data_IF_047241753162
#
_entry.id   IF_047241753162
#
_cell.length_a   1.000
_cell.length_b   1.000
_cell.length_c   1.000
_cell.angle_alpha   90.00
_cell.angle_beta   90.00
_cell.angle_gamma   90.00
#
_symmetry.space_group_name_H-M   'P 1'
#
loop_
_entity.id
_entity.type
_entity.pdbx_description
1 polymer ?
#
# COMPACT_ATOMS: atom_id res chain seq x y z
N UNK A 1 -14.97 -22.08 22.57
CA UNK A 1 -13.53 -22.03 22.73
C UNK A 1 -12.74 -23.05 22.58
N UNK A 2 -11.68 -22.21 22.10
CA UNK A 2 -10.45 -23.50 21.96
C UNK A 2 -10.03 -24.35 22.75
N UNK A 3 -9.95 -25.76 22.61
CA UNK A 3 -9.54 -26.37 24.05
C UNK A 3 -7.96 -27.31 23.67
N UNK A 4 -6.67 -26.67 24.05
CA UNK A 4 -5.77 -27.03 23.66
C UNK A 4 -5.43 -28.73 24.12
N UNK A 5 -5.12 -29.42 23.27
CA UNK A 5 -4.86 -31.02 23.33
C UNK A 5 -4.08 -31.81 22.58
N UNK A 6 -4.02 -32.81 22.47
CA UNK A 6 -2.94 -33.62 21.96
C UNK A 6 -3.27 -33.92 20.48
N UNK A 7 -4.49 -33.26 19.67
CA UNK A 7 -5.21 -33.88 18.83
C UNK A 7 -4.71 -31.96 17.65
N UNK A 8 -4.75 -30.98 18.77
CA UNK A 8 -4.47 -30.03 18.35
C UNK A 8 -3.29 -29.39 18.30
N UNK A 9 -2.10 -30.46 18.65
CA UNK A 9 -0.69 -30.00 19.05
C UNK A 9 -0.06 -29.83 17.60
N UNK A 10 0.32 -28.91 16.89
CA UNK A 10 1.30 -28.41 15.50
C UNK A 10 2.89 -28.63 16.05
N UNK A 11 3.11 -28.07 17.31
CA UNK A 11 4.51 -28.57 17.69
C UNK A 11 5.03 -28.80 19.22
N UNK A 12 5.47 -29.87 19.29
CA UNK A 12 6.01 -30.49 20.69
C UNK A 12 7.74 -29.66 20.88
N UNK A 13 7.83 -29.15 22.17
CA UNK A 13 8.61 -28.77 22.90
C UNK A 13 10.17 -28.65 21.96
N UNK A 14 10.64 -27.65 21.78
CA UNK A 14 11.59 -26.81 21.19
C UNK A 14 13.27 -26.40 22.02
N UNK A 15 14.23 -26.34 21.81
CA UNK A 15 15.26 -26.52 21.93
C UNK A 15 15.79 -24.73 21.79
N UNK A 16 14.77 -24.36 20.71
CA UNK A 16 15.15 -23.20 20.48
C UNK A 16 13.78 -22.41 20.67
N UNK A 17 13.70 -21.01 21.41
CA UNK A 17 12.56 -19.73 21.94
C UNK A 17 11.84 -19.25 20.68
N UNK A 18 11.78 -19.74 19.43
CA UNK A 18 11.17 -19.57 17.80
C UNK A 18 10.86 -20.62 17.55
N UNK A 19 9.92 -20.94 16.51
CA UNK A 19 9.12 -21.65 15.84
C UNK A 19 8.20 -21.54 14.30
N UNK A 20 8.50 -21.75 13.56
CA UNK A 20 7.89 -21.45 12.28
C UNK A 20 6.58 -22.68 11.67
N UNK A 21 5.68 -22.29 11.35
CA UNK A 21 4.56 -22.65 10.78
C UNK A 21 4.76 -22.90 9.25
N UNK A 22 4.87 -23.96 8.77
CA UNK A 22 5.47 -23.89 7.20
C UNK A 22 4.09 -24.33 6.91
N UNK A 23 2.86 -25.04 7.72
CA UNK A 23 1.52 -25.81 6.83
C UNK A 23 0.81 -24.95 7.02
N UNK A 24 0.32 -23.41 6.97
CA UNK A 24 -0.09 -22.43 6.92
C UNK A 24 -0.18 -21.69 5.47
N UNK A 25 -1.52 -21.57 5.48
CA UNK A 25 -2.50 -21.03 3.68
C UNK A 25 -2.10 -19.57 3.61
N UNK A 26 -1.85 -19.24 2.94
CA UNK A 26 -1.89 -17.43 2.40
C UNK A 26 -2.60 -16.85 2.66
N UNK A 27 -3.17 -15.69 3.39
CA UNK A 27 -4.30 -15.02 3.77
C UNK A 27 -5.24 -15.71 4.45
N UNK A 28 -5.14 -16.41 5.18
CA UNK A 28 -5.68 -17.08 6.11
C UNK A 28 -5.29 -16.98 7.64
N UNK A 29 -6.07 -16.60 8.46
CA UNK A 29 -6.08 -15.95 9.88
C UNK A 29 -5.86 -17.47 10.37
N UNK A 30 -4.40 -17.17 11.25
CA UNK A 30 -3.98 -18.50 12.11
C UNK A 30 -3.99 -18.16 13.77
N UNK A 31 -4.36 -18.95 14.55
CA UNK A 31 -4.38 -18.62 15.70
C UNK A 31 -3.56 -19.66 16.86
N UNK A 32 -2.35 -19.39 17.15
CA UNK A 32 -1.82 -20.06 17.91
C UNK A 32 -1.56 -20.18 19.25
N UNK A 33 -1.59 -21.42 20.15
CA UNK A 33 -1.21 -21.05 21.78
C UNK A 33 -0.54 -21.74 22.07
N UNK A 34 0.80 -21.24 23.09
CA UNK A 34 1.85 -21.84 23.35
C UNK A 34 1.53 -22.09 24.76
N UNK A 35 1.93 -23.03 25.41
CA UNK A 35 2.21 -23.55 26.49
C UNK A 35 3.27 -23.85 26.76
N UNK A 36 4.26 -23.12 27.68
CA UNK A 36 5.34 -23.64 28.77
C UNK A 36 4.87 -24.57 29.76
N UNK A 37 5.89 -25.21 29.97
CA UNK A 37 5.60 -26.56 30.95
C UNK A 37 7.16 -26.58 31.79
N UNK A 38 7.09 -26.04 33.08
CA UNK A 38 8.39 -26.19 33.94
C UNK A 38 8.90 -27.48 34.00
N UNK A 39 9.93 -28.13 34.00
CA UNK A 39 10.40 -29.87 33.91
C UNK A 39 10.53 -30.04 35.40
N UNK A 40 11.03 -28.90 36.16
CA UNK A 40 10.99 -29.36 37.72
C UNK A 40 10.36 -29.56 38.17
N UNK A 41 9.08 -28.99 38.48
CA UNK A 41 7.60 -29.12 38.97
C UNK A 41 6.52 -29.09 38.39
N UNK A 42 5.96 -29.67 36.86
CA UNK A 42 5.18 -29.35 36.01
C UNK A 42 4.03 -28.57 36.23
N UNK A 43 4.29 -27.35 36.73
CA UNK A 43 3.62 -25.92 36.35
C UNK A 43 3.60 -25.68 34.87
N UNK A 44 2.61 -25.38 34.56
CA UNK A 44 2.11 -25.12 32.93
C UNK A 44 1.68 -23.69 33.17
N UNK A 45 2.04 -22.87 32.16
CA UNK A 45 1.42 -21.42 31.84
C UNK A 45 0.34 -22.09 31.73
N UNK A 46 -1.20 -21.01 31.89
CA UNK A 46 -2.39 -20.71 31.52
C UNK A 46 -2.57 -20.45 30.36
N UNK A 47 -1.42 -20.05 29.20
CA UNK A 47 -1.82 -19.83 28.41
C UNK A 47 -2.95 -18.72 27.75
N UNK A 48 -2.74 -17.44 28.45
CA UNK A 48 -3.24 -15.97 28.48
C UNK A 48 -3.07 -15.19 26.98
N UNK A 49 -1.92 -15.45 26.66
CA UNK A 49 -1.75 -14.63 25.63
C UNK A 49 -2.21 -15.49 24.39
N UNK A 50 -3.00 -14.80 23.39
CA UNK A 50 -3.44 -15.04 21.97
C UNK A 50 -3.12 -13.80 21.69
N UNK A 51 -1.98 -14.41 20.33
CA UNK A 51 -1.13 -13.61 19.36
C UNK A 51 -1.89 -14.50 17.55
N UNK A 52 -2.27 -13.16 17.10
CA UNK A 52 -2.82 -13.89 15.48
C UNK A 52 -1.65 -13.15 14.97
N UNK A 53 -0.96 -13.87 13.43
CA UNK A 53 -0.53 -12.76 12.53
C UNK A 53 -1.18 -13.79 11.42
N UNK A 54 -0.83 -12.84 10.07
CA UNK A 54 -1.10 -13.73 8.67
C UNK A 54 -0.24 -13.90 8.02
N UNK A 55 -0.23 -15.20 7.53
CA UNK A 55 1.14 -16.08 6.80
C UNK A 55 1.41 -15.66 5.85
N UNK A 56 2.22 -14.16 5.42
CA UNK A 56 2.85 -14.42 4.16
C UNK A 56 3.89 -15.21 3.54
N UNK A 57 4.15 -15.28 2.34
CA UNK A 57 4.96 -16.79 1.26
C UNK A 57 6.42 -15.63 1.55
N UNK A 58 7.42 -16.42 1.31
CA UNK A 58 8.77 -15.32 0.75
C UNK A 58 8.33 -14.24 -0.07
N UNK A 59 8.67 -13.00 -0.08
CA UNK A 59 8.83 -12.13 -1.12
C UNK A 59 9.20 -12.97 -2.49
N UNK A 60 8.04 -11.76 -3.12
CA UNK A 60 8.59 -12.45 -5.02
C UNK A 60 8.23 -11.63 -5.54
N UNK A 61 8.74 -11.43 -6.58
CA UNK A 61 8.41 -10.18 -7.53
C UNK A 61 7.45 -9.78 -8.45
N UNK A 62 6.82 -9.43 -8.07
CA UNK A 62 4.98 -9.09 -8.22
C UNK A 62 5.10 -7.47 -8.96
N UNK A 63 3.63 -7.15 -8.83
CA UNK A 63 3.28 -6.15 -8.91
C UNK A 63 2.12 -5.48 -8.38
N UNK A 64 1.97 -4.78 -7.46
CA UNK A 64 1.50 -4.02 -6.62
C UNK A 64 0.73 -2.80 -6.90
N UNK A 65 -1.28 -3.50 -6.98
CA UNK A 65 -2.12 -2.37 -7.46
C UNK A 65 -3.06 -2.00 -6.38
N UNK A 66 -4.01 -1.16 -6.92
CA UNK A 66 -5.00 -1.29 -5.55
C UNK A 66 -6.04 -0.11 -6.74
N UNK A 67 -7.17 -0.66 -6.85
CA UNK A 67 -8.34 0.46 -7.56
C UNK A 67 -9.41 0.46 -6.96
N UNK A 68 -9.03 1.09 -5.78
CA UNK A 68 -10.60 1.84 -4.57
C UNK A 68 -11.18 0.91 -4.34
N UNK A 69 -11.04 -0.57 -4.88
CA UNK A 69 -12.33 -1.69 -4.79
C UNK A 69 -12.17 -2.83 -3.12
N UNK A 70 -13.59 -2.76 -3.14
CA UNK A 70 -13.58 -3.48 -1.57
C UNK A 70 -12.84 -4.25 -1.16
N UNK A 71 -12.09 -4.30 -0.38
CA UNK A 71 -11.02 -5.05 -0.27
C UNK A 71 -9.45 -4.68 -0.62
N UNK A 72 -9.53 -3.90 -1.37
CA UNK A 72 -8.24 -3.62 -1.07
C UNK A 72 -7.14 -2.76 -0.18
N UNK A 73 -6.23 -2.83 -0.25
CA UNK A 73 -5.75 -2.76 0.70
C UNK A 73 -4.02 -1.65 0.07
N UNK A 74 -3.52 -0.41 0.79
CA UNK A 74 -2.35 -0.25 0.49
C UNK A 74 -2.48 1.13 0.45
N UNK A 75 -3.56 1.65 -0.05
CA UNK A 75 -3.10 3.51 0.20
C UNK A 75 -4.80 4.14 0.65
N UNK A 76 -4.30 4.98 1.86
CA UNK A 76 -5.18 5.44 2.41
C UNK A 76 -6.13 5.09 3.16
N UNK A 77 -5.85 3.47 3.43
CA UNK A 77 -7.08 2.74 4.20
C UNK A 77 -7.23 1.95 5.60
N UNK A 78 -5.81 2.58 6.26
CA UNK A 78 -5.13 2.17 7.57
C UNK A 78 -5.07 3.25 8.36
N UNK A 79 -5.51 4.94 8.21
CA UNK A 79 -5.25 5.99 9.00
C UNK A 79 -7.19 6.51 9.61
N UNK A 80 -6.99 6.20 11.02
CA UNK A 80 -8.22 6.74 11.75
C UNK A 80 -8.79 8.13 11.41
N UNK A 81 -8.01 8.68 10.51
CA UNK A 81 -8.36 10.19 9.85
C UNK A 81 -9.21 10.54 9.14
N UNK A 82 -10.21 10.53 8.20
CA UNK A 82 -10.59 10.47 7.09
C UNK A 82 -10.15 12.10 6.62
N UNK A 83 -9.60 12.75 6.79
CA UNK A 83 -8.85 14.21 6.29
C UNK A 83 -7.98 13.95 4.61
N UNK A 84 -9.28 14.59 3.95
CA UNK A 84 -8.99 14.88 2.80
C UNK A 84 -8.89 13.63 1.62
N UNK A 85 -8.92 12.76 1.43
CA UNK A 85 -9.19 11.77 0.15
C UNK A 85 -10.67 10.83 0.86
N UNK A 86 -11.85 10.58 -0.42
CA UNK A 86 -12.35 9.56 0.10
C UNK A 86 -13.21 8.87 -1.13
N UNK A 87 -13.17 7.61 -0.95
CA UNK A 87 -13.98 6.93 -2.11
C UNK A 87 -15.39 6.91 -2.41
N UNK A 88 -15.72 7.24 -3.93
CA UNK A 88 -16.71 7.54 -4.59
C UNK A 88 -17.18 7.09 -5.66
N UNK A 89 -18.54 6.88 -6.15
CA UNK A 89 -19.21 5.59 -6.71
C UNK A 89 -19.79 6.11 -8.01
N UNK A 90 -19.69 7.13 -8.29
CA UNK A 90 -19.88 8.05 -9.18
C UNK A 90 -19.57 8.92 -10.25
N UNK A 91 -18.04 8.88 -10.04
CA UNK A 91 -17.02 9.38 -11.16
C UNK A 91 -15.77 8.29 -10.73
N UNK A 92 -15.82 7.08 -11.64
CA UNK A 92 -15.29 5.96 -11.73
C UNK A 92 -14.43 5.97 -13.17
N UNK A 93 -13.39 5.28 -12.89
CA UNK A 93 -12.50 4.54 -14.40
C UNK A 93 -13.19 2.65 -14.19
N UNK A 94 -12.72 2.38 -13.55
CA UNK A 94 -13.20 1.20 -13.65
C UNK A 94 -13.44 0.45 -12.10
N UNK A 95 -14.00 -1.11 -12.15
CA UNK A 95 -14.70 -1.31 -10.94
C UNK A 95 -16.43 -0.74 -10.86
N UNK A 96 -16.06 -0.13 -9.37
CA UNK A 96 -16.88 0.13 -8.43
C UNK A 96 -16.93 1.77 -7.74
N UNK A 97 -15.84 1.66 -7.94
CA UNK A 97 -14.93 3.28 -6.87
C UNK A 97 -14.08 3.92 -7.51
N UNK A 98 -13.59 5.31 -7.33
CA UNK A 98 -12.19 5.68 -7.38
C UNK A 98 -11.80 6.45 -5.83
N UNK A 99 -10.80 6.87 -5.85
CA UNK A 99 -10.57 8.11 -5.13
C UNK A 99 -10.48 9.49 -5.25
N UNK A 100 -11.14 10.08 -4.51
CA UNK A 100 -11.30 11.51 -4.57
C UNK A 100 -11.03 12.17 -3.60
N UNK A 101 -10.10 13.55 -4.31
CA UNK A 101 -9.51 14.66 -2.96
C UNK A 101 -10.49 15.29 -2.25
N UNK A 102 -11.93 15.41 -2.55
CA UNK A 102 -12.59 16.52 -2.36
C UNK A 102 -12.17 17.12 -2.86
N UNK A 103 -13.27 19.00 -2.85
CA UNK A 103 -12.97 20.15 -3.29
C UNK A 103 -13.12 21.19 -2.80
N UNK A 104 -12.26 21.44 -1.32
CA UNK A 104 -12.53 22.26 -0.30
C UNK A 104 -11.48 23.36 -0.63
N UNK A 105 -12.01 24.39 -0.24
CA UNK A 105 -11.17 25.72 -0.35
C UNK A 105 -9.92 25.55 1.39
N UNK A 106 -8.69 25.91 0.59
CA UNK A 106 -7.73 25.74 1.47
C UNK A 106 -7.48 24.51 2.09
N UNK A 107 -7.37 23.42 1.56
CA UNK A 107 -7.13 21.92 1.53
C UNK A 107 -6.07 21.51 1.38
N UNK A 108 -5.09 20.57 2.11
CA UNK A 108 -4.11 19.77 1.77
C UNK A 108 -4.39 18.32 2.06
N UNK A 109 -4.42 17.55 1.22
CA UNK A 109 -5.17 16.35 0.99
C UNK A 109 -4.00 15.42 0.27
N UNK A 110 -3.67 14.64 1.26
CA UNK A 110 -3.08 13.74 1.01
C UNK A 110 -3.16 12.19 1.00
N UNK A 111 -3.07 11.26 -0.34
CA UNK A 111 -3.31 9.93 -0.34
C UNK A 111 -2.07 9.55 -0.13
N UNK A 112 -2.04 8.51 0.91
CA UNK A 112 -0.45 7.86 0.81
C UNK A 112 -0.51 6.53 0.93
N UNK A 113 0.55 5.54 0.34
CA UNK A 113 0.51 4.02 0.70
C UNK A 113 0.88 3.62 1.73
N UNK A 114 0.91 2.80 1.77
CA UNK A 114 1.85 1.87 3.02
C UNK A 114 3.19 1.78 2.67
N UNK A 115 4.34 1.54 2.77
CA UNK A 115 5.58 1.28 2.18
C UNK A 115 5.90 -0.03 1.59
N UNK A 116 6.64 0.02 0.52
CA UNK A 116 6.66 -1.41 -0.12
C UNK A 116 8.37 -1.05 -0.74
N UNK A 117 8.80 -2.35 -0.90
CA UNK A 117 10.26 -2.71 -1.17
C UNK A 117 9.95 -2.47 -2.48
N UNK A 118 10.76 -1.97 -3.43
CA UNK A 118 11.39 -2.37 -5.24
C UNK A 118 11.93 -3.30 -4.91
N UNK A 119 12.09 -4.59 -6.32
CA UNK A 119 13.03 -5.18 -6.34
C UNK A 119 14.16 -4.76 -7.02
N UNK A 120 15.34 -5.70 -5.96
CA UNK A 120 16.78 -5.35 -6.77
C UNK A 120 17.09 -5.84 -8.26
N UNK A 121 17.62 -4.75 -8.70
CA UNK A 121 17.81 -5.10 -10.30
C UNK A 121 16.69 -4.93 -11.42
N UNK A 122 15.10 -4.75 -10.95
CA UNK A 122 14.82 -4.60 -12.07
C UNK A 122 14.01 -2.97 -12.25
N UNK A 123 13.80 -2.56 -13.21
CA UNK A 123 12.86 -1.20 -13.50
C UNK A 123 11.37 -1.09 -13.29
N UNK A 124 11.09 -0.23 -11.83
CA UNK A 124 10.26 -0.43 -11.91
C UNK A 124 9.32 0.55 -12.17
N UNK A 125 7.84 0.91 -12.65
CA UNK A 125 7.05 1.37 -13.26
C UNK A 125 5.99 1.97 -12.60
N UNK A 126 5.78 2.98 -11.61
CA UNK A 126 4.50 3.30 -11.16
C UNK A 126 3.32 3.73 -12.91
N UNK A 127 2.26 3.19 -12.42
CA UNK A 127 0.91 3.50 -13.28
C UNK A 127 -0.27 3.85 -12.66
N UNK A 128 -1.11 5.22 -13.13
CA UNK A 128 -2.07 5.35 -12.38
C UNK A 128 -3.53 5.95 -13.43
N UNK A 129 -4.53 5.71 -13.36
CA UNK A 129 -5.74 6.28 -14.14
C UNK A 129 -6.40 7.59 -13.63
N UNK A 130 -5.89 8.84 -13.67
CA UNK A 130 -6.63 10.45 -13.08
C UNK A 130 -7.41 11.15 -14.12
N UNK A 131 -8.65 11.69 -13.39
CA UNK A 131 -9.26 12.46 -13.96
C UNK A 131 -9.57 13.89 -13.05
N UNK A 132 -9.71 14.89 -13.44
CA UNK A 132 -9.68 16.28 -12.36
C UNK A 132 -10.12 17.45 -13.31
N UNK A 133 -11.32 18.35 -12.31
CA UNK A 133 -11.48 19.61 -12.70
C UNK A 133 -11.08 20.16 -11.50
N UNK A 134 -9.74 21.26 -11.42
CA UNK A 134 -9.28 22.09 -10.44
C UNK A 134 -9.00 23.65 -11.00
N UNK A 135 -8.96 24.55 -10.24
CA UNK A 135 -8.78 25.68 -10.71
C UNK A 135 -7.30 25.79 -11.12
N UNK A 136 -7.39 26.19 -12.55
CA UNK A 136 -5.88 26.53 -13.21
C UNK A 136 -5.23 27.15 -12.54
N UNK A 137 -3.84 26.55 -12.58
CA UNK A 137 -2.63 27.36 -11.94
C UNK A 137 -2.81 28.06 -10.19
N UNK A 138 -4.06 27.80 -9.82
CA UNK A 138 -3.79 27.87 -8.03
C UNK A 138 -3.78 26.71 -7.47
N UNK A 139 -4.72 25.51 -7.94
CA UNK A 139 -5.09 24.45 -7.39
C UNK A 139 -3.92 23.36 -8.28
N UNK A 140 -3.44 22.15 -7.38
CA UNK A 140 -3.06 21.19 -7.96
C UNK A 140 -3.14 20.21 -7.52
N UNK A 141 -2.57 19.03 -8.01
CA UNK A 141 -2.69 17.68 -7.95
C UNK A 141 -1.17 17.08 -8.10
N UNK A 142 -0.58 16.38 -7.20
CA UNK A 142 0.93 16.09 -6.91
C UNK A 142 0.92 14.94 -6.81
N UNK A 143 1.64 13.91 -7.71
CA UNK A 143 2.27 12.71 -6.99
C UNK A 143 3.99 12.88 -7.08
N UNK A 144 4.12 12.50 -5.77
CA UNK A 144 5.53 12.06 -4.95
C UNK A 144 5.78 10.58 -4.64
N UNK A 145 7.22 10.64 -4.55
CA UNK A 145 7.67 9.60 -3.54
C UNK A 145 8.83 9.54 -2.74
N UNK A 146 8.73 8.80 -1.35
CA UNK A 146 9.92 9.28 -0.14
C UNK A 146 10.32 8.00 -0.29
N UNK A 147 11.61 7.83 0.50
CA UNK A 147 12.39 6.54 1.04
C UNK A 147 12.31 6.58 2.37
N UNK A 148 11.86 8.01 3.10
CA UNK A 148 12.28 8.07 4.81
C UNK A 148 10.89 8.64 4.80
N UNK A 149 9.91 8.99 4.32
CA UNK A 149 8.43 9.74 4.62
C UNK A 149 8.41 11.04 5.01
N UNK A 150 9.63 11.40 4.66
CA UNK A 150 9.81 12.72 5.64
C UNK A 150 9.99 13.87 4.23
N UNK A 151 10.89 13.41 3.44
CA UNK A 151 11.72 13.86 2.18
C UNK A 151 10.50 13.76 0.54
N UNK A 152 10.19 14.12 -0.23
CA UNK A 152 9.16 13.72 -1.13
C UNK A 152 10.00 14.24 -2.50
N UNK A 153 10.01 13.35 -3.01
CA UNK A 153 10.77 13.59 -4.44
C UNK A 153 9.51 13.75 -5.75
N UNK A 154 9.49 14.54 -6.86
CA UNK A 154 8.04 14.56 -7.81
C UNK A 154 8.61 13.31 -8.92
N UNK A 155 8.47 12.24 -9.15
CA UNK A 155 9.16 11.41 -10.67
C UNK A 155 8.36 12.12 -11.40
N UNK A 156 8.86 11.80 -12.94
CA UNK A 156 8.75 12.76 -13.89
C UNK A 156 7.68 11.88 -14.38
N UNK A 157 6.90 12.25 -14.95
CA UNK A 157 5.51 11.89 -15.48
C UNK A 157 5.29 11.64 -17.18
N UNK A 158 4.82 10.48 -17.75
CA UNK A 158 4.56 10.31 -18.94
C UNK A 158 3.09 10.15 -18.87
N UNK A 159 2.33 10.42 -19.78
CA UNK A 159 2.35 12.26 -20.38
C UNK A 159 3.08 12.83 -18.95
N UNK A 160 3.72 14.27 -19.09
CA UNK A 160 4.17 15.22 -18.28
C UNK A 160 2.83 15.69 -17.81
N UNK A 161 3.09 16.61 -16.57
CA UNK A 161 1.99 17.32 -15.86
C UNK A 161 1.78 18.41 -16.98
N UNK A 162 0.22 18.60 -17.09
CA UNK A 162 -0.35 19.05 -17.88
C UNK A 162 -0.13 21.14 -17.77
N UNK A 163 0.30 21.23 -16.55
CA UNK A 163 0.36 22.77 -16.13
C UNK A 163 1.16 22.66 -14.76
N UNK A 164 1.44 24.06 -14.09
CA UNK A 164 2.53 24.72 -13.01
C UNK A 164 1.50 24.95 -11.88
N UNK A 165 1.45 24.73 -10.71
CA UNK A 165 1.14 25.95 -9.80
C UNK A 165 1.80 27.52 -9.89
N UNK A 166 1.21 28.46 -10.18
CA UNK A 166 1.61 30.09 -10.13
C UNK A 166 2.11 30.72 -9.12
N UNK A 167 1.66 30.11 -7.90
CA UNK A 167 2.19 30.84 -6.66
C UNK A 167 2.05 29.83 -5.45
N UNK A 168 2.76 30.08 -4.73
CA UNK A 168 2.89 29.71 -3.30
C UNK A 168 1.95 29.28 -2.54
N UNK A 169 0.93 29.84 -3.01
CA UNK A 169 -0.73 30.49 -1.94
C UNK A 169 -1.60 28.99 -1.40
N UNK A 170 -1.20 27.67 -2.21
CA UNK A 170 -2.02 26.81 -2.21
C UNK A 170 -1.83 26.01 -0.32
N UNK A 171 -2.66 25.78 -0.01
CA UNK A 171 -2.31 24.78 1.55
C UNK A 171 -0.78 24.36 1.59
N UNK A 172 -1.01 23.63 0.57
CA UNK A 172 0.31 22.92 0.86
C UNK A 172 1.82 23.46 0.32
N UNK A 173 1.91 24.61 -0.14
CA UNK A 173 2.68 25.35 -0.36
C UNK A 173 3.57 25.35 -1.44
N UNK A 174 3.01 24.63 -2.30
CA UNK A 174 4.08 24.11 -3.36
C UNK A 174 5.07 25.20 -4.06
N UNK A 175 5.91 24.93 -4.57
CA UNK A 175 6.78 26.26 -5.38
C UNK A 175 6.13 26.82 -6.35
N UNK A 176 6.49 27.86 -6.40
CA UNK A 176 5.88 28.58 -7.65
C UNK A 176 6.50 28.14 -8.48
N UNK A 177 5.84 27.38 -10.04
CA UNK A 177 6.32 26.84 -11.61
C UNK A 177 6.64 25.22 -11.01
N UNK A 178 5.97 24.92 -9.99
CA UNK A 178 5.88 23.43 -9.59
C UNK A 178 5.43 22.37 -10.46
N UNK A 179 5.20 21.46 -11.63
CA UNK A 179 4.36 20.79 -11.97
C UNK A 179 3.12 20.18 -11.35
N UNK A 180 2.06 20.39 -11.85
CA UNK A 180 1.17 19.78 -11.40
C UNK A 180 -0.26 19.13 -12.04
N UNK A 181 -1.09 19.00 -11.67
CA UNK A 181 -2.33 18.18 -13.19
C UNK A 181 -3.11 19.39 -12.26
N UNK A 182 -3.70 20.40 -12.55
CA UNK A 182 -4.32 21.52 -12.46
C UNK A 182 -5.32 21.88 -13.93
N UNK A 183 -6.24 22.71 -14.07
CA UNK A 183 -7.24 22.81 -15.36
C UNK A 183 -7.58 21.36 -15.31
N UNK A 184 -8.82 21.50 -16.35
CA UNK A 184 -9.45 20.14 -16.64
C UNK A 184 -9.15 19.22 -17.63
N UNK A 185 -9.06 17.88 -17.06
CA UNK A 185 -8.36 16.78 -18.28
C UNK A 185 -9.58 16.60 -18.96
N UNK A 186 -10.58 17.00 -18.83
CA UNK A 186 -11.59 16.22 -19.78
C UNK A 186 -12.12 14.72 -20.38
N UNK A 187 -11.96 13.90 -19.44
CA UNK A 187 -11.56 12.52 -19.06
C UNK A 187 -10.53 12.27 -18.39
N UNK A 188 -10.98 10.24 -18.20
CA UNK A 188 -9.33 10.11 -17.20
C UNK A 188 -8.76 9.96 -18.61
N UNK A 189 -7.18 9.89 -18.09
CA UNK A 189 -6.04 9.92 -18.74
C UNK A 189 -5.16 9.01 -17.81
N UNK A 190 -4.01 8.08 -18.33
CA UNK A 190 -3.39 7.21 -17.94
C UNK A 190 -1.86 7.91 -17.84
N UNK A 191 -1.58 8.19 -16.77
CA UNK A 191 0.13 8.58 -16.81
C UNK A 191 0.79 7.25 -16.00
N UNK A 192 2.38 7.40 -16.23
CA UNK A 192 3.32 6.59 -15.50
C UNK A 192 4.47 7.38 -15.71
N UNK A 193 5.18 7.17 -14.24
CA UNK A 193 6.46 6.91 -13.71
C UNK A 193 7.66 6.10 -13.74
N UNK A 194 8.68 6.41 -14.30
CA UNK A 194 10.45 5.41 -14.02
C UNK A 194 10.43 5.75 -12.72
N UNK A 195 10.60 4.94 -11.54
CA UNK A 195 10.88 4.55 -10.63
C UNK A 195 12.18 3.28 -10.82
N UNK A 196 12.78 3.43 -11.62
CA UNK A 196 14.05 2.65 -11.87
C UNK A 196 15.26 3.07 -10.42
N UNK A 197 15.40 4.55 -10.14
CA UNK A 197 16.28 5.20 -9.79
C UNK A 197 15.93 4.45 -7.80
N UNK A 198 15.19 3.76 -7.66
CA UNK A 198 14.44 3.58 -6.40
C UNK A 198 14.31 1.72 -6.09
N UNK A 199 15.24 0.70 -6.97
CA UNK A 199 15.27 -0.48 -7.29
C UNK A 199 16.12 -0.87 -5.80
N UNK A 200 15.52 -1.77 -5.15
CA UNK A 200 15.91 -2.33 -4.22
C UNK A 200 15.56 -1.45 -2.45
N UNK A 201 15.09 -0.46 -2.57
CA UNK A 201 15.01 0.73 -1.66
C UNK A 201 13.56 0.55 -1.17
N UNK A 202 13.40 0.86 0.06
CA UNK A 202 11.53 0.78 0.90
C UNK A 202 11.15 2.17 0.12
N UNK A 203 9.96 2.56 -0.17
CA UNK A 203 9.37 3.65 -0.85
C UNK A 203 8.27 3.75 -0.31
N UNK A 204 7.42 4.90 -0.33
CA UNK A 204 5.96 5.17 -0.49
C UNK A 204 5.48 6.56 -0.96
N UNK A 205 4.48 5.74 -1.63
CA UNK A 205 3.63 6.81 -2.92
C UNK A 205 2.90 7.84 -1.78
N UNK A 206 2.82 9.03 -2.83
CA UNK A 206 1.64 10.29 -2.18
C UNK A 206 1.16 10.85 -3.54
N UNK A 207 -0.27 10.79 -3.52
CA UNK A 207 -1.09 11.81 -4.40
C UNK A 207 -1.41 12.66 -3.55
N UNK A 208 -1.03 14.52 -3.83
CA UNK A 208 -1.17 15.59 -2.94
C UNK A 208 -2.22 16.12 -3.79
N UNK A 209 -3.12 16.49 -3.03
CA UNK A 209 -4.04 17.74 -3.59
C UNK A 209 -4.22 19.14 -2.77
N UNK A 210 -4.07 20.17 -3.64
CA UNK A 210 -3.66 21.36 -2.52
C UNK A 210 -4.53 22.13 -3.33
N UNK A 211 -5.52 23.41 -2.63
CA UNK A 211 -6.42 24.35 -2.95
C UNK A 211 -6.10 25.34 -2.19
N UNK A 212 -6.35 26.76 -3.13
CA UNK A 212 -6.60 28.11 -2.42
C UNK A 212 -7.62 28.47 -1.96
N UNK A 213 -7.71 29.25 -1.42
CA UNK A 213 -8.99 30.03 -0.49
C UNK A 213 -10.09 30.60 -1.80
N UNK A 214 -10.22 30.31 -3.05
CA UNK A 214 -11.74 30.85 -3.91
C UNK A 214 -11.44 29.36 -4.89
N UNK A 215 -12.41 29.71 -5.64
CA UNK A 215 -12.50 29.00 -7.21
C UNK A 215 -12.44 27.31 -6.98
N UNK A 216 -13.72 27.09 -6.67
CA UNK A 216 -14.00 25.28 -6.63
C UNK A 216 -14.20 25.02 -8.29
N UNK A 217 -13.77 23.29 -8.63
CA UNK A 217 -13.52 22.82 -9.36
C UNK A 217 -14.10 21.42 -8.89
N UNK A 218 -14.16 20.03 -9.71
CA UNK A 218 -15.00 18.89 -8.74
C UNK A 218 -13.87 17.86 -7.98
N UNK A 219 -11.89 18.41 -8.12
CA UNK A 219 -11.18 18.16 -7.45
C UNK A 219 -10.52 17.21 -8.29
N UNK A 220 -10.31 16.22 -7.48
CA UNK A 220 -9.02 14.77 -8.63
C UNK A 220 -9.63 13.79 -8.10
N UNK A 221 -9.39 12.77 -9.13
CA UNK A 221 -10.04 11.34 -8.78
C UNK A 221 -8.43 10.73 -9.38
N UNK A 222 -8.44 9.61 -8.87
CA UNK A 222 -7.79 8.76 -9.08
C UNK A 222 -8.03 7.65 -8.80
N UNK A 223 -7.68 6.22 -9.97
CA UNK A 223 -8.23 5.08 -10.42
C UNK A 223 -7.11 3.96 -10.69
N UNK A 224 -6.58 2.93 -10.50
CA UNK A 224 -6.30 1.68 -11.05
C UNK A 224 -4.18 2.11 -11.00
N UNK A 225 -4.45 2.18 -10.01
CA UNK A 225 -2.55 2.82 -9.05
C UNK A 225 -1.70 1.09 -9.43
N UNK A 226 -0.89 1.29 -10.01
CA UNK A 226 -0.40 -0.32 -9.86
C UNK A 226 1.55 0.63 -9.68
N UNK A 227 2.29 -0.24 -8.93
CA UNK A 227 4.03 -0.23 -9.34
C UNK A 227 4.21 -1.72 -9.83
N UNK A 228 5.15 -2.02 -10.66
CA UNK A 228 5.46 -3.16 -11.10
C UNK A 228 6.85 -3.64 -10.67
N UNK A 229 7.16 -4.79 -10.38
CA UNK A 229 8.58 -4.86 -9.50
C UNK A 229 8.68 -4.60 -8.21
N UNK A 230 7.60 -4.98 -7.72
CA UNK A 230 7.50 -4.55 -5.69
C UNK A 230 7.74 -6.00 -5.85
N UNK A 231 8.65 -6.19 -4.43
CA UNK A 231 8.31 -7.32 -3.57
C UNK A 231 7.10 -7.30 -3.03
N UNK A 232 6.53 -8.23 -3.14
CA UNK A 232 5.18 -8.76 -2.41
C UNK A 232 5.05 -9.84 -2.39
N UNK A 233 4.33 -9.80 -0.55
CA UNK A 233 4.06 -10.88 -0.33
C UNK A 233 3.66 -12.25 -0.98
N UNK A 234 4.69 -13.49 -1.19
CA UNK A 234 4.16 -14.16 -2.21
C UNK A 234 2.84 -15.23 -1.46
N UNK A 235 2.92 -16.27 -2.46
CA UNK A 235 2.14 -17.93 -1.84
C UNK A 235 2.63 -17.92 -0.62
N UNK A 236 2.42 -18.24 0.41
CA UNK A 236 3.05 -19.82 0.62
C UNK A 236 2.67 -20.96 0.08
N UNK A 237 3.94 -21.03 -0.66
CA UNK A 237 4.43 -22.29 -1.56
C UNK A 237 4.61 -23.85 -0.35
N UNK A 238 4.08 -24.10 0.57
CA UNK A 238 4.07 -25.77 0.72
C UNK A 238 5.05 -25.94 -0.11
N UNK A 239 6.41 -26.06 0.28
CA UNK A 239 7.40 -27.05 0.01
C UNK A 239 6.54 -28.35 -0.16
N UNK A 240 5.88 -28.73 -0.94
CA UNK A 240 5.79 -30.58 -1.10
C UNK A 240 6.74 -30.42 -1.49
N UNK A 241 7.87 -31.10 -1.20
CA UNK A 241 9.15 -31.43 -1.39
C UNK A 241 8.94 -33.09 -1.75
N UNK A 242 7.90 -33.61 -2.72
CA UNK A 242 7.75 -34.54 -3.18
C UNK A 242 8.71 -35.17 -3.21
N UNK A 243 10.38 -34.85 -3.64
CA UNK A 243 11.50 -35.79 -3.47
C UNK A 243 11.81 -36.41 -2.80
N UNK A 244 11.75 -35.82 -1.31
CA UNK A 244 12.01 -36.50 -0.07
C UNK A 244 11.07 -37.14 1.04
N UNK A 245 10.04 -37.87 0.41
CA UNK A 245 9.16 -38.43 1.12
C UNK A 245 9.58 -39.83 0.91
N UNK A 246 10.16 -40.30 -0.08
CA UNK A 246 10.42 -41.93 0.11
C UNK A 246 11.97 -42.19 -0.26
N UNK A 247 12.72 -41.70 1.08
CA UNK A 247 14.18 -41.60 1.28
C UNK A 247 15.40 -42.64 0.78
N UNK A 248 16.13 -42.33 0.09
CA UNK A 248 17.28 -43.03 -0.78
C UNK A 248 17.57 -44.14 0.12
N UNK A 249 17.16 -45.28 0.08
CA UNK A 249 18.41 -46.69 0.27
C UNK A 249 20.12 -46.33 0.02
#
# INVERSE_FOLDING_TARGET
>A
AFVPDANNLVKAATSANSWTDYDVLHNQNYYYLVQAADSGNGNNEDNQLKLFNKATGQLSNGTWSVGAEIGDTGLGQNTTFHLGWELVTDQVYSGQRSYWSQNEHNACNRLVSEPMTLTLGESSQLSFQTYYDIEPRYDGGVVEVSTDGENWDQPALSPIYPDTFRTSSDACQYPTDMPAFSGVSGGWQQHTADLSAYQGEEITLRFSYSSDGSVTGDGWFIDEVSISNVQTAGVCETISDLIFMDGFE
#
